data_IF_377561225676
#
_entry.id   IF_377561225676
#
_cell.length_a   1.000
_cell.length_b   1.000
_cell.length_c   1.000
_cell.angle_alpha   90.00
_cell.angle_beta   90.00
_cell.angle_gamma   90.00
#
_symmetry.space_group_name_H-M   'P 1'
#
loop_
_entity.id
_entity.type
_entity.pdbx_description
1 polymer ?
#
# COMPACT_ATOMS: atom_id res chain seq x y z
N UNK A 1 90.32 75.20 19.27
CA UNK A 1 88.82 75.28 19.19
C UNK A 1 88.28 75.27 17.91
N UNK A 2 88.87 76.46 17.00
CA UNK A 2 88.42 77.04 15.63
C UNK A 2 88.90 75.40 14.39
N UNK A 3 89.40 74.41 14.89
CA UNK A 3 89.96 73.42 14.25
C UNK A 3 88.92 71.78 14.61
N UNK A 4 89.13 72.13 15.73
CA UNK A 4 87.88 70.83 16.01
C UNK A 4 86.61 71.52 15.25
N UNK A 5 86.15 72.27 15.29
CA UNK A 5 85.01 72.80 15.12
C UNK A 5 85.33 72.66 13.20
N UNK A 6 85.86 72.79 12.66
CA UNK A 6 86.25 72.91 11.39
C UNK A 6 86.44 70.79 10.59
N UNK A 7 86.63 70.10 11.82
CA UNK A 7 87.11 68.76 11.63
C UNK A 7 85.37 67.51 11.76
N UNK A 8 84.56 68.83 13.07
CA UNK A 8 83.37 67.98 12.93
C UNK A 8 82.05 68.55 11.77
N UNK A 9 82.80 69.57 11.42
CA UNK A 9 81.47 70.52 10.00
C UNK A 9 82.36 69.34 9.27
N UNK A 10 83.51 69.23 8.52
CA UNK A 10 83.78 68.35 7.20
C UNK A 10 83.24 66.82 7.50
N UNK A 11 83.24 66.31 8.58
CA UNK A 11 82.36 65.08 9.36
C UNK A 11 81.10 64.71 9.04
N UNK A 12 80.37 66.13 9.20
CA UNK A 12 78.82 65.94 9.21
C UNK A 12 78.59 66.50 8.11
N UNK A 13 79.38 67.19 7.11
CA UNK A 13 79.30 67.48 5.56
C UNK A 13 79.91 65.94 4.93
N UNK A 14 80.59 65.42 5.57
CA UNK A 14 81.02 63.95 4.41
C UNK A 14 80.02 63.46 4.73
N UNK A 15 79.70 63.12 5.99
CA UNK A 15 78.40 62.19 6.49
C UNK A 15 76.88 62.37 5.87
N UNK A 16 76.72 63.89 5.64
CA UNK A 16 75.78 64.26 4.85
C UNK A 16 75.52 64.26 3.48
N UNK A 17 76.69 64.32 2.83
CA UNK A 17 77.24 64.15 1.39
C UNK A 17 76.82 62.66 1.13
N UNK A 18 77.54 61.29 1.73
CA UNK A 18 77.11 60.32 2.09
C UNK A 18 75.55 59.77 1.92
N UNK A 19 74.91 60.57 3.12
CA UNK A 19 74.10 60.03 3.00
C UNK A 19 72.91 60.78 2.16
N UNK A 20 72.91 61.54 1.66
CA UNK A 20 72.41 61.89 0.36
C UNK A 20 72.72 61.03 -1.30
N UNK A 21 73.78 61.05 -1.50
CA UNK A 21 73.63 59.89 -2.03
C UNK A 21 72.94 58.92 -2.04
N UNK A 22 73.06 57.93 -0.87
CA UNK A 22 72.28 56.31 -1.04
C UNK A 22 70.57 57.17 -0.74
N UNK A 23 69.89 58.14 -0.92
CA UNK A 23 68.78 58.57 -0.51
C UNK A 23 68.14 58.73 -1.94
N UNK A 24 69.20 59.72 -3.43
CA UNK A 24 69.26 59.76 -4.78
C UNK A 24 68.75 58.74 -5.02
N UNK A 25 69.99 57.23 -5.21
CA UNK A 25 69.45 56.22 -5.52
C UNK A 25 68.61 55.27 -4.96
N UNK A 26 68.19 55.31 -3.84
CA UNK A 26 66.79 54.59 -3.64
C UNK A 26 65.41 55.64 -4.68
N UNK A 27 66.18 56.42 -4.68
CA UNK A 27 64.80 57.61 -4.90
C UNK A 27 64.64 56.98 -6.62
N UNK A 28 65.86 56.87 -7.82
CA UNK A 28 65.83 56.35 -9.09
C UNK A 28 65.32 55.29 -9.06
N UNK A 29 65.51 54.46 -8.11
CA UNK A 29 65.06 53.02 -8.24
C UNK A 29 63.47 53.13 -7.85
N UNK A 30 63.15 54.23 -7.24
CA UNK A 30 61.42 54.21 -6.37
C UNK A 30 61.01 54.74 -7.60
N UNK A 31 61.43 55.58 -8.58
CA UNK A 31 60.87 56.20 -9.77
C UNK A 31 60.65 54.96 -10.86
N UNK A 32 61.39 54.29 -11.14
CA UNK A 32 61.43 52.74 -11.71
C UNK A 32 60.53 52.43 -11.62
N UNK A 33 60.02 51.89 -10.27
CA UNK A 33 59.22 51.07 -9.54
C UNK A 33 57.72 51.53 -9.76
N UNK A 34 57.44 52.60 -9.90
CA UNK A 34 56.46 53.77 -9.48
C UNK A 34 55.77 52.96 -11.02
N UNK A 35 56.14 53.46 -11.59
CA UNK A 35 55.75 53.10 -13.49
C UNK A 35 54.92 51.11 -13.72
N UNK A 36 54.67 50.51 -12.56
CA UNK A 36 54.81 49.69 -13.14
C UNK A 36 53.45 49.35 -12.89
N UNK A 37 52.54 49.63 -11.39
CA UNK A 37 50.98 50.05 -11.46
C UNK A 37 50.75 51.00 -10.38
N UNK A 38 49.66 50.94 -10.16
CA UNK A 38 49.07 52.15 -9.13
C UNK A 38 49.60 51.78 -7.45
N UNK A 39 49.70 50.20 -6.88
CA UNK A 39 50.29 50.14 -5.68
C UNK A 39 51.70 50.37 -5.53
N UNK A 40 51.95 50.27 -6.90
CA UNK A 40 53.94 50.40 -6.68
C UNK A 40 53.91 52.07 -6.80
N UNK A 41 53.23 52.73 -7.55
CA UNK A 41 53.46 54.62 -7.62
C UNK A 41 53.06 55.08 -5.84
N UNK A 42 51.85 53.97 -5.39
CA UNK A 42 51.73 54.62 -4.17
C UNK A 42 53.03 54.56 -2.78
N UNK A 43 53.19 53.28 -2.92
CA UNK A 43 54.60 52.75 -2.29
C UNK A 43 55.39 53.09 -2.51
N UNK A 44 55.83 53.78 -3.71
CA UNK A 44 57.20 54.58 -4.53
C UNK A 44 56.97 55.80 -3.26
N UNK A 45 55.80 56.48 -3.29
CA UNK A 45 55.49 58.53 -3.11
C UNK A 45 55.27 58.12 -1.67
N UNK A 46 55.12 56.80 -1.21
CA UNK A 46 55.09 57.17 0.41
C UNK A 46 57.00 56.45 0.97
N UNK A 47 57.57 55.73 0.34
CA UNK A 47 58.67 55.70 0.87
C UNK A 47 59.48 56.86 0.42
N UNK A 48 59.22 57.44 -0.16
CA UNK A 48 59.75 59.10 -0.58
C UNK A 48 59.63 60.19 0.32
N UNK A 49 58.44 60.39 0.69
CA UNK A 49 58.01 60.82 1.15
C UNK A 49 58.01 60.74 3.02
N UNK A 50 58.87 59.41 3.26
CA UNK A 50 59.36 58.73 4.45
C UNK A 50 60.96 59.11 4.29
N UNK A 51 61.50 58.97 3.27
CA UNK A 51 63.09 59.21 2.75
C UNK A 51 63.17 60.90 3.23
N UNK A 52 62.22 61.79 2.86
CA UNK A 52 62.40 62.73 2.92
C UNK A 52 62.23 63.44 4.17
N UNK A 53 61.60 62.95 5.36
CA UNK A 53 60.83 63.11 6.80
C UNK A 53 61.65 62.37 7.76
N UNK A 54 62.18 61.17 7.59
CA UNK A 54 63.23 60.35 8.47
C UNK A 54 64.85 60.99 7.34
N UNK A 55 65.49 61.11 8.56
CA UNK A 55 67.09 61.43 8.29
C UNK A 55 68.15 60.11 8.33
N UNK A 56 67.22 58.62 8.47
CA UNK A 56 67.59 57.53 8.63
C UNK A 56 66.67 56.56 7.50
N UNK A 57 67.64 55.70 7.10
CA UNK A 57 67.17 54.51 6.29
C UNK A 57 66.68 53.36 6.44
N UNK A 58 67.47 53.26 7.86
CA UNK A 58 67.23 52.46 8.72
C UNK A 58 65.84 52.63 9.59
N UNK A 59 65.04 53.81 9.78
CA UNK A 59 63.13 53.85 9.76
C UNK A 59 62.74 53.52 8.60
N UNK A 60 62.92 53.90 7.73
CA UNK A 60 61.97 53.54 6.57
C UNK A 60 61.86 52.26 6.25
N UNK A 61 63.22 51.28 6.20
CA UNK A 61 63.39 50.20 5.71
C UNK A 61 62.54 49.35 7.38
N UNK A 62 61.77 49.72 8.47
CA UNK A 62 61.60 48.94 9.03
C UNK A 62 59.99 49.62 8.79
N UNK A 63 59.56 50.34 8.49
CA UNK A 63 58.31 50.59 8.03
C UNK A 63 57.93 50.03 6.67
N UNK A 64 58.40 49.27 6.34
CA UNK A 64 58.35 48.67 4.74
C UNK A 64 58.30 47.29 5.40
N UNK A 65 58.82 47.02 6.40
CA UNK A 65 59.36 45.93 7.02
C UNK A 65 57.59 45.51 7.23
N UNK A 66 57.40 46.62 8.44
CA UNK A 66 56.36 46.51 8.86
C UNK A 66 54.61 46.36 7.96
N UNK A 67 55.01 46.89 6.59
CA UNK A 67 54.10 47.08 5.29
C UNK A 67 54.24 45.81 4.97
N UNK A 68 54.92 45.30 4.57
CA UNK A 68 55.02 43.90 3.89
C UNK A 68 54.74 42.63 5.33
N UNK A 69 55.15 42.80 6.28
CA UNK A 69 54.90 41.68 7.30
C UNK A 69 53.10 41.44 7.35
N UNK A 70 52.55 42.84 7.51
CA UNK A 70 51.17 42.97 7.92
C UNK A 70 50.49 42.34 6.81
N UNK A 71 50.94 42.93 5.27
CA UNK A 71 50.36 42.34 3.97
C UNK A 71 50.11 40.93 4.01
N UNK A 72 51.80 40.33 4.86
CA UNK A 72 51.24 38.60 4.41
C UNK A 72 50.43 38.25 5.37
N UNK A 73 50.65 38.82 6.70
CA UNK A 73 49.45 37.82 7.93
C UNK A 73 47.95 38.50 7.16
N UNK A 74 47.49 39.30 6.53
CA UNK A 74 46.21 39.67 6.32
C UNK A 74 45.70 38.79 5.07
N UNK A 75 46.86 38.35 4.08
CA UNK A 75 46.77 37.29 3.16
C UNK A 75 46.33 35.95 4.43
N UNK A 76 46.86 35.21 4.94
CA UNK A 76 47.20 34.04 5.64
C UNK A 76 45.64 34.19 6.54
N UNK A 77 44.77 35.32 6.98
CA UNK A 77 43.73 35.54 7.71
C UNK A 77 42.68 35.76 6.23
N UNK A 78 42.77 35.75 5.02
CA UNK A 78 42.13 35.51 4.14
C UNK A 78 41.60 34.33 3.63
N UNK A 79 42.96 33.44 3.44
CA UNK A 79 43.07 32.55 2.96
C UNK A 79 42.55 31.54 3.69
N UNK A 80 42.87 31.57 5.24
CA UNK A 80 41.83 30.95 6.19
C UNK A 80 40.50 31.03 6.20
N UNK A 81 40.30 32.69 6.05
CA UNK A 81 38.55 32.56 5.89
C UNK A 81 37.61 31.74 4.52
N UNK A 82 38.59 32.24 3.65
CA UNK A 82 38.39 31.61 2.42
C UNK A 82 38.25 30.05 2.40
N UNK A 83 39.07 29.50 2.94
CA UNK A 83 38.99 27.73 3.20
C UNK A 83 37.71 27.49 4.15
N UNK A 84 37.39 27.68 5.03
CA UNK A 84 36.05 28.05 5.60
C UNK A 84 35.26 27.91 5.02
N UNK A 85 35.04 29.03 4.72
CA UNK A 85 33.73 29.25 3.66
C UNK A 85 33.73 28.34 2.55
N UNK A 86 34.55 28.11 1.81
CA UNK A 86 34.50 27.05 0.89
C UNK A 86 33.97 25.64 1.04
N UNK A 87 34.79 25.26 2.37
CA UNK A 87 34.00 24.17 3.02
C UNK A 87 33.09 24.00 3.56
N UNK A 88 32.43 25.01 4.35
CA UNK A 88 30.87 25.16 4.15
C UNK A 88 30.25 24.54 3.61
N UNK A 89 30.63 25.52 2.10
CA UNK A 89 29.61 25.37 0.83
C UNK A 89 29.76 24.08 0.29
N UNK A 90 31.19 23.59 0.63
CA UNK A 90 31.33 22.28 -0.20
C UNK A 90 30.28 21.13 0.71
N UNK A 91 30.35 21.35 1.89
CA UNK A 91 29.76 20.11 2.73
C UNK A 91 27.84 20.57 2.54
N UNK A 92 27.42 21.73 2.46
CA UNK A 92 26.01 22.35 2.28
C UNK A 92 25.79 21.67 0.89
N UNK A 93 26.84 21.24 -0.29
CA UNK A 93 26.23 21.30 -1.56
C UNK A 93 26.73 19.31 -1.52
N UNK A 94 27.16 18.89 -0.74
CA UNK A 94 27.55 17.81 -0.36
C UNK A 94 25.82 16.98 0.11
N UNK A 95 25.67 17.92 1.59
CA UNK A 95 24.20 17.08 1.78
C UNK A 95 23.08 17.77 1.11
N UNK A 96 22.83 18.42 0.06
CA UNK A 96 21.99 18.75 -0.66
C UNK A 96 21.84 18.01 -1.94
N UNK A 97 23.20 17.51 -2.52
CA UNK A 97 23.38 16.31 -3.20
C UNK A 97 22.72 14.97 -2.91
N UNK A 98 22.77 14.39 -1.63
CA UNK A 98 22.53 13.26 -0.88
C UNK A 98 20.77 13.41 -1.23
N UNK A 99 20.24 14.90 -0.35
CA UNK A 99 18.76 14.63 0.05
C UNK A 99 18.26 14.83 -1.62
N UNK A 100 18.81 15.58 -2.61
CA UNK A 100 18.18 15.12 -3.73
C UNK A 100 18.20 14.15 -4.43
N UNK A 101 19.34 13.00 -4.60
CA UNK A 101 19.06 12.14 -5.18
C UNK A 101 18.18 11.08 -4.17
N UNK A 102 17.98 11.12 -2.83
CA UNK A 102 17.14 10.54 -2.29
C UNK A 102 15.88 10.59 -2.60
N UNK A 103 15.33 11.84 -2.74
CA UNK A 103 14.23 12.53 -2.86
C UNK A 103 13.81 11.86 -4.53
N UNK A 104 14.57 11.86 -5.32
CA UNK A 104 14.43 12.15 -6.62
C UNK A 104 14.17 9.92 -6.54
N UNK A 105 14.79 9.26 -6.00
CA UNK A 105 14.83 7.47 -5.86
C UNK A 105 13.57 7.35 -5.50
N UNK A 106 13.32 7.70 -3.84
CA UNK A 106 11.87 8.14 -3.58
C UNK A 106 10.36 8.00 -4.33
N UNK A 107 10.51 9.38 -5.18
CA UNK A 107 9.74 9.62 -6.33
C UNK A 107 9.48 8.58 -6.88
N UNK A 108 10.70 7.87 -7.63
CA UNK A 108 10.39 6.93 -8.52
C UNK A 108 9.57 5.45 -7.83
N UNK A 109 10.57 5.20 -6.53
CA UNK A 109 9.63 4.37 -5.81
C UNK A 109 8.15 4.33 -5.28
N UNK A 110 7.90 5.49 -5.21
CA UNK A 110 6.37 6.26 -5.04
C UNK A 110 5.12 6.11 -6.33
N UNK A 111 5.97 6.41 -7.63
CA UNK A 111 4.97 6.65 -8.54
C UNK A 111 5.26 4.93 -9.27
N UNK A 112 6.32 3.98 -8.98
CA UNK A 112 5.70 2.68 -9.52
C UNK A 112 4.72 1.99 -8.28
N UNK A 113 4.99 1.98 -6.65
CA UNK A 113 4.13 1.86 -5.76
C UNK A 113 2.60 2.22 -6.34
N UNK A 114 2.47 3.60 -6.67
CA UNK A 114 1.04 3.09 -6.83
C UNK A 114 0.34 3.02 -8.37
N UNK A 115 1.50 3.09 -8.73
CA UNK A 115 1.20 2.21 -10.55
C UNK A 115 0.60 0.94 -9.92
N UNK A 116 1.22 0.21 -8.88
CA UNK A 116 1.02 -1.47 -8.53
C UNK A 116 0.00 -1.10 -7.53
N UNK A 117 -0.24 0.10 -6.66
CA UNK A 117 -1.92 0.08 -6.14
C UNK A 117 -2.67 0.27 -6.86
N UNK A 118 -2.57 0.90 -8.09
CA UNK A 118 -3.92 1.20 -8.86
C UNK A 118 -4.14 -0.24 -10.11
N UNK A 119 -3.38 -0.65 -9.78
CA UNK A 119 -3.43 -2.19 -10.50
C UNK A 119 -4.19 -3.35 -9.70
N UNK A 120 -3.78 -3.10 -8.20
CA UNK A 120 -4.00 -4.39 -7.35
C UNK A 120 -5.80 -3.71 -6.65
N UNK A 121 -5.93 -2.41 -7.18
CA UNK A 121 -7.16 -2.33 -6.74
C UNK A 121 -8.09 -2.19 -8.48
N UNK A 122 -7.78 -2.26 -9.25
CA UNK A 122 -8.93 -2.50 -10.51
C UNK A 122 -8.67 -3.87 -10.17
N UNK A 123 -7.98 -5.15 -10.30
CA UNK A 123 -8.40 -6.33 -10.31
C UNK A 123 -9.32 -6.68 -8.93
N UNK A 124 -9.02 -5.77 -7.72
CA UNK A 124 -9.79 -6.41 -6.50
C UNK A 124 -11.56 -5.51 -6.43
N UNK A 125 -11.31 -4.15 -7.68
CA UNK A 125 -12.89 -4.22 -7.75
C UNK A 125 -13.75 -5.02 -8.95
N UNK A 126 -13.16 -5.66 -9.95
CA UNK A 126 -13.43 -6.84 -11.06
C UNK A 126 -13.45 -7.79 -10.10
N UNK A 127 -12.84 -8.57 -9.27
CA UNK A 127 -13.01 -9.49 -7.96
C UNK A 127 -14.63 -9.29 -7.36
N UNK A 128 -14.61 -8.28 -6.78
CA UNK A 128 -15.76 -7.73 -5.96
C UNK A 128 -16.87 -7.96 -6.92
N UNK A 129 -16.57 -7.30 -8.36
CA UNK A 129 -18.08 -6.81 -9.34
C UNK A 129 -18.55 -8.77 -9.79
N UNK A 130 -17.49 -9.64 -9.73
CA UNK A 130 -17.80 -11.19 -9.91
C UNK A 130 -18.70 -11.70 -8.92
N UNK A 131 -17.74 -11.68 -7.94
CA UNK A 131 -18.36 -12.41 -6.50
C UNK A 131 -20.12 -11.79 -6.02
N UNK A 132 -20.06 -10.16 -6.68
CA UNK A 132 -21.25 -9.97 -6.18
C UNK A 132 -22.39 -10.73 -7.11
N UNK A 133 -22.01 -10.58 -8.20
CA UNK A 133 -22.84 -11.47 -9.92
C UNK A 133 -23.36 -12.69 -9.58
N UNK A 134 -21.92 -13.77 -8.58
CA UNK A 134 -21.89 -14.90 -8.16
C UNK A 134 -23.12 -14.84 -6.86
N UNK A 135 -23.03 -13.94 -5.77
CA UNK A 135 -23.91 -13.91 -4.56
C UNK A 135 -25.44 -13.82 -5.14
N UNK A 136 -25.50 -12.83 -6.19
CA UNK A 136 -27.07 -12.77 -6.85
C UNK A 136 -27.42 -13.85 -7.07
N UNK A 137 -26.69 -14.77 -8.27
CA UNK A 137 -27.49 -16.10 -8.74
C UNK A 137 -27.28 -17.49 -7.87
N UNK A 138 -26.41 -17.02 -6.70
CA UNK A 138 -26.49 -18.14 -5.60
C UNK A 138 -28.22 -18.06 -4.75
N UNK A 139 -27.91 -16.44 -4.40
CA UNK A 139 -29.30 -16.31 -3.78
C UNK A 139 -30.55 -16.82 -4.53
N UNK A 140 -30.52 -16.75 -5.67
CA UNK A 140 -31.97 -16.62 -6.96
C UNK A 140 -31.95 -18.21 -6.58
N UNK A 141 -31.03 -19.35 -7.23
CA UNK A 141 -30.70 -20.75 -7.14
C UNK A 141 -31.46 -20.87 -5.65
N UNK A 142 -31.22 -20.65 -4.24
CA UNK A 142 -31.35 -20.96 -2.82
C UNK A 142 -33.02 -21.00 -3.55
N UNK A 143 -33.38 -19.89 -3.62
CA UNK A 143 -34.67 -19.42 -3.49
C UNK A 143 -35.64 -20.25 -4.39
N UNK A 144 -35.07 -20.17 -5.65
CA UNK A 144 -35.87 -21.30 -6.37
C UNK A 144 -36.08 -22.71 -6.30
N UNK A 145 -34.80 -23.30 -5.52
CA UNK A 145 -34.71 -24.37 -4.80
C UNK A 145 -35.44 -24.80 -3.51
N UNK A 146 -35.78 -24.20 -2.52
CA UNK A 146 -37.00 -23.56 -1.50
C UNK A 146 -38.38 -23.46 -2.28
N UNK A 147 -38.66 -22.99 -3.50
CA UNK A 147 -39.74 -22.78 -3.61
C UNK A 147 -40.21 -24.15 -4.84
N UNK A 148 -39.23 -24.77 -5.44
CA UNK A 148 -39.57 -26.17 -5.93
C UNK A 148 -39.70 -27.29 -5.38
N UNK A 149 -38.71 -27.05 -3.89
CA UNK A 149 -39.34 -27.98 -2.79
C UNK A 149 -40.79 -28.15 -2.13
N UNK A 150 -41.15 -26.81 -2.15
CA UNK A 150 -42.47 -26.34 -1.33
C UNK A 150 -43.79 -26.95 -2.14
N UNK A 151 -43.43 -26.81 -3.64
CA UNK A 151 -44.48 -27.30 -4.88
C UNK A 151 -44.90 -28.26 -4.57
N UNK A 152 -43.64 -29.32 -5.18
CA UNK A 152 -43.45 -30.65 -5.06
C UNK A 152 -44.06 -31.26 -3.77
N UNK A 153 -44.04 -31.07 -2.54
CA UNK A 153 -44.46 -31.26 -1.23
C UNK A 153 -45.78 -31.19 -1.40
N UNK A 154 -46.35 -29.48 -1.78
CA UNK A 154 -47.65 -29.83 -1.65
C UNK A 154 -48.62 -30.84 -3.00
N UNK A 155 -47.77 -30.99 -4.11
CA UNK A 155 -48.40 -32.02 -4.93
C UNK A 155 -48.31 -33.43 -4.34
N UNK A 156 -47.31 -33.71 -3.80
CA UNK A 156 -47.23 -34.95 -2.95
C UNK A 156 -48.61 -34.86 -2.20
N UNK A 157 -48.67 -34.16 -1.34
CA UNK A 157 -49.92 -33.81 0.01
C UNK A 157 -51.08 -34.35 -1.11
N UNK A 158 -51.66 -33.27 -2.43
CA UNK A 158 -52.84 -33.43 -2.69
C UNK A 158 -53.11 -34.57 -3.67
N UNK A 159 -51.57 -35.32 -4.06
CA UNK A 159 -51.90 -36.72 -4.90
C UNK A 159 -52.32 -37.46 -3.66
N UNK A 160 -51.69 -37.58 -2.28
CA UNK A 160 -51.95 -38.62 -1.52
C UNK A 160 -53.38 -38.30 -0.96
N UNK A 161 -53.60 -37.17 -0.72
CA UNK A 161 -55.17 -36.78 -0.56
C UNK A 161 -56.24 -37.00 -1.19
N UNK A 162 -55.78 -37.47 -2.84
CA UNK A 162 -57.20 -37.58 -3.68
C UNK A 162 -56.67 -39.61 -3.10
N UNK A 163 -55.70 -39.78 -3.11
CA UNK A 163 -55.62 -40.97 -3.38
C UNK A 163 -56.61 -41.84 -2.18
N UNK A 164 -56.32 -41.24 -0.95
CA UNK A 164 -57.15 -41.45 0.07
C UNK A 164 -58.60 -41.62 -0.22
N UNK A 165 -58.70 -40.63 -0.49
CA UNK A 165 -60.51 -40.02 -1.07
C UNK A 165 -61.15 -41.76 -2.22
N UNK A 166 -60.02 -41.78 -2.73
CA UNK A 166 -60.01 -43.29 -3.92
C UNK A 166 -60.49 -44.05 -3.22
N UNK A 167 -59.50 -44.53 -2.06
CA UNK A 167 -59.46 -46.27 -1.43
C UNK A 167 -60.53 -46.00 -0.49
N UNK A 168 -61.03 -44.73 -0.09
CA UNK A 168 -62.29 -44.65 0.74
C UNK A 168 -63.85 -44.98 0.10
N UNK A 169 -63.67 -44.77 -1.16
CA UNK A 169 -64.65 -44.70 -1.89
C UNK A 169 -64.55 -46.28 -2.54
N UNK A 170 -63.47 -46.53 -2.85
CA UNK A 170 -63.26 -48.28 -3.31
C UNK A 170 -63.77 -49.10 -2.12
N UNK A 171 -63.57 -48.69 -0.72
CA UNK A 171 -63.88 -49.68 0.66
C UNK A 171 -65.30 -49.19 0.91
N UNK A 172 -65.92 -48.29 0.13
CA UNK A 172 -67.65 -48.09 0.34
C UNK A 172 -68.04 -49.05 -0.36
N UNK A 173 -67.44 -49.04 -1.32
CA UNK A 173 -68.13 -50.23 -3.15
C UNK A 173 -68.16 -51.65 -2.57
N UNK A 174 -66.66 -51.95 -2.10
CA UNK A 174 -66.68 -53.40 -1.58
C UNK A 174 -67.76 -53.48 -0.38
N UNK A 175 -67.44 -52.77 0.72
CA UNK A 175 -68.71 -52.71 1.87
C UNK A 175 -70.30 -52.80 1.08
N UNK A 176 -70.38 -52.12 0.03
CA UNK A 176 -71.92 -52.51 -0.89
C UNK A 176 -71.53 -53.56 -1.63
N UNK A 177 -71.03 -54.26 -1.82
CA UNK A 177 -71.08 -55.32 -2.87
C UNK A 177 -71.03 -56.73 -1.37
N UNK A 178 -70.42 -56.38 -0.46
CA UNK A 178 -70.41 -57.49 0.20
C UNK A 178 -71.52 -57.36 1.30
N UNK A 179 -71.96 -56.78 1.11
CA UNK A 179 -74.19 -57.02 1.86
C UNK A 179 -74.80 -57.31 0.70
N UNK A 180 -74.42 -56.72 -0.56
CA UNK A 180 -75.30 -57.26 -1.56
C UNK A 180 -74.90 -58.90 -2.12
N UNK A 181 -74.05 -59.23 -2.05
CA UNK A 181 -73.59 -60.79 -2.23
C UNK A 181 -74.31 -61.43 -0.93
N UNK A 182 -74.37 -61.24 0.66
CA UNK A 182 -74.58 -61.43 1.55
C UNK A 182 -76.17 -61.85 1.36
N UNK A 183 -77.00 -60.50 1.00
CA UNK A 183 -78.33 -60.56 0.24
C UNK A 183 -79.13 -61.60 -0.53
N UNK A 184 -77.87 -61.31 -1.69
CA UNK A 184 -78.42 -62.96 -2.93
C UNK A 184 -77.57 -64.15 -1.90
N UNK A 185 -76.91 -64.51 -1.77
CA UNK A 185 -76.41 -65.88 -0.65
C UNK A 185 -78.18 -65.57 0.43
N UNK A 186 -78.39 -64.98 1.26
CA UNK A 186 -79.43 -65.25 2.05
C UNK A 186 -80.93 -65.71 1.29
N UNK A 187 -80.91 -65.12 -0.17
CA UNK A 187 -81.74 -65.50 -0.87
C UNK A 187 -81.71 -66.72 -1.34
N UNK A 188 -80.24 -67.25 -1.92
CA UNK A 188 -80.31 -68.48 -2.56
C UNK A 188 -80.47 -69.52 -1.65
N UNK A 189 -80.44 -69.34 -0.66
CA UNK A 189 -80.10 -70.20 0.77
C UNK A 189 -81.91 -69.96 1.18
N UNK A 190 -82.37 -69.04 1.31
CA UNK A 190 -84.15 -68.81 1.14
C UNK A 190 -84.81 -69.68 0.27
N UNK A 191 -84.09 -69.40 -1.73
CA UNK A 191 -84.55 -70.45 -2.52
C UNK A 191 -84.27 -71.64 -2.09
N UNK A 192 -83.20 -72.04 -1.69
CA UNK A 192 -82.90 -73.61 -1.62
C UNK A 192 -83.48 -74.24 -0.15
N UNK A 193 -83.50 -73.34 0.67
CA UNK A 193 -84.58 -74.03 1.98
C UNK A 193 -86.41 -73.65 1.68
N UNK A 194 -86.76 -72.98 0.45
CA UNK A 194 -88.30 -72.81 -0.03
C UNK A 194 -88.28 -74.00 -0.84
N UNK A 195 -87.37 -74.53 -1.43
CA UNK A 195 -87.23 -75.69 -2.67
C UNK A 195 -87.30 -76.99 -1.52
N UNK A 196 -86.43 -77.12 -0.30
CA UNK A 196 -86.64 -77.93 0.64
C UNK A 196 -88.13 -78.02 1.45
N UNK A 197 -88.48 -76.87 1.86
CA UNK A 197 -89.79 -77.08 2.45
C UNK A 197 -90.56 -77.31 1.41
N UNK A 198 -90.55 -76.98 0.26
CA UNK A 198 -91.57 -77.77 -0.88
C UNK A 198 -91.15 -79.00 -0.95
N UNK A 199 -90.34 -79.82 -1.01
CA UNK A 199 -89.93 -81.34 -0.81
C UNK A 199 -90.38 -81.68 0.39
N UNK A 200 -90.07 -80.93 1.79
CA UNK A 200 -89.83 -81.58 3.14
C UNK A 200 -91.58 -81.87 3.73
N UNK A 201 -92.72 -81.60 3.08
CA UNK A 201 -93.62 -81.62 3.11
C UNK A 201 -94.28 -83.19 2.83
N UNK A 202 -93.21 -83.83 2.01
CA UNK A 202 -93.65 -85.63 2.21
C UNK A 202 -92.77 -85.81 2.98
N UNK A 203 -92.09 -85.89 3.93
CA UNK A 203 -90.95 -86.68 4.66
C UNK A 203 -91.41 -86.04 6.34
N UNK A 204 -92.56 -85.68 6.80
CA UNK A 204 -92.82 -85.36 7.68
C UNK A 204 -92.90 -86.74 8.76
N UNK A 205 -92.89 -88.57 8.01
CA UNK A 205 -92.62 -89.57 8.56
C UNK A 205 -91.33 -89.94 8.69
N UNK A 206 -90.46 -89.38 8.74
CA UNK A 206 -89.68 -90.70 9.69
C UNK A 206 -88.77 -89.74 10.92
N UNK A 207 -89.02 -89.24 11.80
CA UNK A 207 -87.96 -89.83 12.88
C UNK A 207 -86.57 -88.48 12.47
N UNK A 208 -87.00 -87.24 13.84
CA UNK A 208 -87.46 -86.87 14.62
C UNK A 208 -85.98 -87.45 15.83
N UNK A 209 -85.28 -87.67 15.57
CA UNK A 209 -83.80 -87.92 16.35
C UNK A 209 -82.51 -88.17 15.67
N UNK A 210 -82.09 -86.53 15.73
CA UNK A 210 -80.94 -86.42 15.84
C UNK A 210 -80.31 -84.41 15.38
N UNK A 211 -81.13 -83.90 16.43
CA UNK A 211 -80.30 -82.60 16.34
C UNK A 211 -79.62 -82.55 17.77
N UNK A 212 -78.25 -82.60 16.92
CA UNK A 212 -76.94 -82.45 17.76
C UNK A 212 -75.63 -82.62 16.93
N UNK A 213 -75.25 -81.75 16.45
CA UNK A 213 -73.91 -81.59 15.94
C UNK A 213 -73.97 -80.77 14.64
N UNK A 214 -73.96 -79.33 14.60
CA UNK A 214 -73.39 -78.39 14.18
C UNK A 214 -72.00 -78.11 14.97
N UNK A 215 -71.06 -77.97 14.77
CA UNK A 215 -70.46 -77.29 13.87
C UNK A 215 -69.08 -77.50 12.99
N UNK A 216 -69.09 -77.79 11.65
CA UNK A 216 -67.60 -77.96 11.15
C UNK A 216 -67.57 -77.07 9.71
N UNK A 217 -68.56 -76.85 9.14
CA UNK A 217 -68.68 -75.68 8.04
C UNK A 217 -68.63 -74.19 8.16
N UNK A 218 -68.72 -73.93 9.14
CA UNK A 218 -68.46 -72.12 9.29
C UNK A 218 -66.99 -71.84 9.60
N UNK A 219 -66.24 -72.51 10.06
CA UNK A 219 -64.73 -72.45 10.60
C UNK A 219 -64.26 -72.37 9.22
N UNK A 220 -64.05 -72.97 8.37
CA UNK A 220 -63.10 -72.01 6.96
C UNK A 220 -63.04 -71.13 6.56
N UNK A 221 -65.04 -70.81 6.17
CA UNK A 221 -65.01 -69.66 5.75
C UNK A 221 -64.65 -68.73 6.67
N UNK A 222 -64.61 -68.38 8.34
CA UNK A 222 -64.50 -67.68 8.78
C UNK A 222 -62.88 -67.74 9.08
N UNK A 223 -62.41 -68.38 8.65
CA UNK A 223 -60.31 -68.71 8.89
C UNK A 223 -60.18 -67.80 7.45
N UNK A 224 -60.84 -68.25 6.22
CA UNK A 224 -60.63 -67.46 4.89
C UNK A 224 -60.98 -65.89 5.23
N UNK A 225 -61.88 -65.32 5.63
CA UNK A 225 -62.71 -64.35 5.98
C UNK A 225 -61.37 -63.65 6.97
N UNK A 226 -60.73 -63.62 7.78
CA UNK A 226 -59.61 -63.49 8.54
C UNK A 226 -58.31 -63.24 7.69
N UNK A 227 -58.10 -64.35 7.11
CA UNK A 227 -56.76 -64.03 6.50
C UNK A 227 -56.66 -62.91 5.05
N UNK A 228 -58.24 -62.45 4.82
CA UNK A 228 -58.23 -61.35 3.54
C UNK A 228 -58.43 -60.62 4.39
N UNK A 229 -59.21 -60.37 5.66
CA UNK A 229 -58.68 -58.94 6.44
C UNK A 229 -57.66 -58.80 7.05
N UNK A 230 -56.39 -59.08 7.24
CA UNK A 230 -54.88 -59.25 7.60
C UNK A 230 -54.50 -59.03 6.30
N UNK A 231 -54.39 -59.61 4.74
CA UNK A 231 -54.11 -59.11 3.64
C UNK A 231 -54.22 -57.86 3.30
N UNK A 232 -55.71 -57.21 3.73
CA UNK A 232 -56.29 -55.87 3.86
C UNK A 232 -55.44 -54.82 4.50
N UNK A 233 -55.15 -54.92 6.00
CA UNK A 233 -54.72 -54.53 7.17
C UNK A 233 -52.88 -53.88 6.58
N UNK A 234 -52.52 -55.04 5.58
CA UNK A 234 -50.99 -55.13 5.60
C UNK A 234 -50.86 -54.40 4.72
N UNK A 235 -52.02 -53.93 3.47
CA UNK A 235 -52.03 -53.43 2.29
C UNK A 235 -52.16 -52.12 2.81
N UNK A 236 -53.04 -51.24 3.58
CA UNK A 236 -52.96 -50.38 4.32
C UNK A 236 -52.11 -49.94 4.87
N UNK A 237 -51.51 -50.51 5.33
CA UNK A 237 -49.64 -49.89 5.93
C UNK A 237 -48.52 -50.02 5.08
N UNK A 238 -48.78 -50.74 3.97
CA UNK A 238 -47.83 -51.14 3.44
C UNK A 238 -47.78 -49.51 2.06
N UNK A 239 -49.21 -49.27 1.49
CA UNK A 239 -49.24 -48.32 0.66
C UNK A 239 -48.76 -46.61 1.60
N UNK A 240 -49.27 -46.56 2.86
CA UNK A 240 -49.23 -45.57 3.93
C UNK A 240 -47.38 -45.24 4.30
N UNK A 241 -46.72 -46.36 3.99
CA UNK A 241 -44.92 -46.73 4.27
C UNK A 241 -44.16 -46.33 2.84
N UNK A 242 -45.11 -46.55 1.81
CA UNK A 242 -44.27 -46.31 0.43
C UNK A 242 -43.99 -45.06 0.54
N UNK A 243 -45.67 -44.23 0.28
CA UNK A 243 -45.92 -42.53 0.73
C UNK A 243 -45.19 -41.82 1.46
N UNK A 244 -44.67 -42.61 2.82
CA UNK A 244 -43.72 -41.53 3.30
C UNK A 244 -42.35 -41.65 3.11
N UNK A 245 -41.80 -42.83 2.52
CA UNK A 245 -40.21 -43.29 2.49
C UNK A 245 -40.18 -42.37 1.25
N UNK A 246 -41.05 -42.19 0.34
CA UNK A 246 -40.75 -41.19 -0.82
C UNK A 246 -40.57 -39.83 -0.28
N UNK A 247 -41.52 -39.41 0.14
CA UNK A 247 -41.46 -38.04 1.23
C UNK A 247 -40.26 -38.06 1.62
N UNK A 248 -40.18 -39.03 1.95
CA UNK A 248 -38.30 -38.12 3.12
C UNK A 248 -37.06 -38.59 2.49
N UNK A 249 -37.53 -39.51 1.36
CA UNK A 249 -36.02 -39.87 0.21
C UNK A 249 -36.11 -37.82 -0.47
N UNK A 250 -37.33 -37.11 -0.74
CA UNK A 250 -37.41 -36.49 -1.46
C UNK A 250 -37.23 -35.01 -0.55
N UNK A 251 -37.41 -35.04 1.05
CA UNK A 251 -37.18 -33.81 2.26
C UNK A 251 -35.46 -34.06 2.00
N UNK A 252 -35.14 -35.18 2.13
CA UNK A 252 -33.08 -35.33 2.31
C UNK A 252 -32.97 -35.37 1.51
N UNK A 253 -32.99 -35.61 0.05
CA UNK A 253 -32.15 -34.64 -1.36
C UNK A 253 -32.04 -33.26 -1.25
N UNK A 254 -33.16 -32.38 -0.88
CA UNK A 254 -33.47 -31.30 -0.96
C UNK A 254 -32.35 -30.68 0.08
N UNK A 255 -33.12 -31.02 1.21
CA UNK A 255 -32.08 -30.98 2.29
C UNK A 255 -31.00 -30.99 1.85
N UNK A 256 -30.25 -32.13 1.36
CA UNK A 256 -28.94 -31.78 1.10
C UNK A 256 -28.19 -30.48 0.11
N UNK A 257 -29.31 -30.77 -0.71
CA UNK A 257 -28.98 -29.42 -2.12
C UNK A 257 -28.77 -28.14 -1.50
N UNK A 258 -29.85 -27.88 -0.53
CA UNK A 258 -29.92 -26.29 -0.15
C UNK A 258 -28.89 -26.25 0.89
N UNK A 259 -28.41 -27.33 1.71
CA UNK A 259 -26.99 -27.17 2.48
C UNK A 259 -26.00 -27.18 1.83
N UNK A 260 -25.68 -27.79 0.62
CA UNK A 260 -24.58 -26.86 -0.21
C UNK A 260 -24.85 -25.79 -0.92
N UNK A 261 -25.89 -25.33 -1.32
CA UNK A 261 -26.11 -24.06 -1.69
C UNK A 261 -25.40 -23.44 -0.87
N UNK A 262 -26.28 -23.35 0.32
CA UNK A 262 -25.99 -22.13 1.68
C UNK A 262 -24.66 -22.19 1.59
N UNK A 263 -23.93 -23.23 2.10
CA UNK A 263 -22.10 -23.37 2.39
C UNK A 263 -21.73 -22.52 1.71
N UNK A 264 -22.12 -22.71 0.15
CA UNK A 264 -21.08 -22.27 -1.06
C UNK A 264 -21.34 -20.51 -0.78
N UNK A 265 -22.51 -20.12 -0.57
CA UNK A 265 -23.12 -18.97 -0.65
C UNK A 265 -22.43 -17.84 0.81
N UNK A 266 -21.98 -18.68 1.58
CA UNK A 266 -21.47 -18.22 2.91
C UNK A 266 -20.03 -17.86 3.10
N UNK A 267 -19.47 -19.24 1.86
CA UNK A 267 -17.75 -18.86 1.85
C UNK A 267 -17.82 -17.76 1.09
N UNK A 268 -18.51 -17.89 0.00
CA UNK A 268 -18.12 -16.61 -1.28
C UNK A 268 -18.87 -15.34 -0.67
N UNK A 269 -19.58 -14.97 0.68
CA UNK A 269 -19.86 -13.85 1.13
C UNK A 269 -18.76 -13.64 2.25
N UNK A 270 -18.17 -14.55 2.52
CA UNK A 270 -16.95 -14.19 3.69
C UNK A 270 -15.86 -14.14 2.79
N UNK A 271 -15.80 -14.19 1.46
CA UNK A 271 -14.58 -14.20 0.37
C UNK A 271 -15.00 -12.33 -0.26
N UNK A 272 -16.25 -12.24 -0.07
CA UNK A 272 -17.07 -10.66 -0.53
C UNK A 272 -16.20 -9.63 0.66
N UNK A 273 -16.75 -10.17 1.65
CA UNK A 273 -16.45 -9.34 2.90
C UNK A 273 -15.06 -9.12 2.77
N UNK A 274 -14.40 -10.03 3.16
CA UNK A 274 -12.76 -9.72 2.68
C UNK A 274 -12.40 -9.11 1.36
N UNK A 275 -13.06 -9.02 0.49
CA UNK A 275 -12.27 -8.62 -0.88
C UNK A 275 -12.90 -6.88 -0.45
N UNK A 276 -13.75 -6.33 -0.06
CA UNK A 276 -14.47 -5.45 0.47
C UNK A 276 -12.82 -4.50 1.42
N UNK A 277 -13.05 -5.45 2.37
CA UNK A 277 -11.79 -4.68 3.77
C UNK A 277 -10.40 -4.65 2.44
N UNK A 278 -9.87 -5.59 1.82
CA UNK A 278 -9.00 -5.25 1.05
C UNK A 278 -8.69 -3.96 0.47
N UNK A 279 -9.70 -4.10 -0.17
CA UNK A 279 -9.97 -2.91 -1.76
C UNK A 279 -9.89 -1.68 -0.46
N UNK A 280 -11.03 -1.62 0.60
CA UNK A 280 -11.03 -0.13 1.61
C UNK A 280 -8.98 0.23 1.17
N UNK A 281 -8.50 -1.13 2.72
CA UNK A 281 -6.97 -1.16 2.82
C UNK A 281 -5.90 -0.54 1.88
N UNK A 282 -6.82 -0.68 0.31
CA UNK A 282 -5.37 -0.48 -0.48
C UNK A 282 -5.77 0.67 -1.35
N UNK A 283 -7.32 1.15 -0.89
CA UNK A 283 -7.37 3.10 -1.36
C UNK A 283 -6.58 3.72 -0.39
N UNK A 284 -6.74 3.55 0.74
CA UNK A 284 -5.86 4.04 2.04
C UNK A 284 -4.52 4.31 1.48
N UNK A 285 -3.69 3.38 1.29
CA UNK A 285 -2.37 3.30 1.19
C UNK A 285 -2.32 3.76 -0.43
N UNK A 286 -3.01 3.70 -1.30
CA UNK A 286 -2.70 4.55 -2.83
C UNK A 286 -2.88 5.84 -2.29
N UNK A 287 -3.93 6.67 -1.34
CA UNK A 287 -4.25 8.06 -0.93
C UNK A 287 -2.83 8.53 -0.15
N UNK A 288 -2.52 7.77 0.61
CA UNK A 288 -1.23 8.19 1.08
C UNK A 288 -0.19 8.20 0.43
N UNK A 289 0.14 7.26 -0.08
CA UNK A 289 1.40 6.98 -1.15
C UNK A 289 1.22 8.23 -2.04
N UNK A 290 0.11 8.68 -2.96
CA UNK A 290 0.06 10.03 -3.56
C UNK A 290 0.15 10.77 -3.02
N UNK A 291 -0.65 11.31 -1.51
CA UNK A 291 -0.50 12.14 -0.82
C UNK A 291 1.94 12.33 -0.65
N UNK A 292 2.34 11.67 -0.30
CA UNK A 292 3.93 11.45 -0.03
C UNK A 292 4.26 11.84 -1.23
N UNK A 293 3.62 11.45 -2.75
CA UNK A 293 4.82 11.31 -3.86
C UNK A 293 4.51 13.23 -4.64
N UNK A 294 3.02 13.87 -3.60
CA UNK A 294 2.51 15.15 -3.88
C UNK A 294 3.91 16.04 -3.37
N UNK A 295 3.89 16.00 -2.30
CA UNK A 295 5.23 16.70 -1.47
C UNK A 295 6.57 15.97 -2.13
N UNK A 296 6.91 15.73 -2.34
CA UNK A 296 8.14 15.12 -2.93
C UNK A 296 8.24 15.82 -4.10
N UNK A 297 7.10 16.00 -4.69
CA UNK A 297 7.08 16.34 -6.20
C UNK A 297 7.03 17.92 -6.03
N UNK A 298 6.55 18.96 -5.09
CA UNK A 298 7.13 19.94 -4.62
C UNK A 298 8.48 20.90 -4.20
N UNK A 299 8.75 19.61 -2.88
CA UNK A 299 10.26 19.92 -2.65
C UNK A 299 11.55 19.01 -3.18
N UNK A 300 11.75 18.57 -4.11
CA UNK A 300 12.52 18.16 -5.10
C UNK A 300 13.21 19.59 -5.97
N UNK A 301 12.23 19.69 -6.62
CA UNK A 301 13.13 21.49 -7.79
C UNK A 301 13.03 22.47 -6.51
N UNK A 302 12.52 22.79 -5.12
CA UNK A 302 13.28 23.31 -4.28
C UNK A 302 14.84 23.03 -4.28
N UNK A 303 14.51 22.03 -3.45
CA UNK A 303 16.00 21.30 -3.66
C UNK A 303 17.05 21.31 -4.28
N UNK A 304 16.85 21.12 -5.64
CA UNK A 304 17.42 21.69 -6.89
C UNK A 304 17.94 22.81 -7.08
N UNK A 305 16.83 23.87 -6.84
CA UNK A 305 17.11 24.88 -6.91
C UNK A 305 18.17 26.10 -5.70
N UNK A 306 18.11 25.38 -4.52
CA UNK A 306 18.97 25.80 -3.78
C UNK A 306 20.31 24.69 -3.63
N UNK A 307 20.40 23.86 -4.61
CA UNK A 307 21.79 22.87 -5.11
C UNK A 307 22.50 23.91 -5.76
N UNK A 308 21.73 24.38 -6.60
CA UNK A 308 21.83 25.52 -7.58
C UNK A 308 22.79 26.66 -7.56
N UNK A 309 21.68 27.41 -6.59
CA UNK A 309 22.42 28.44 -5.81
C UNK A 309 23.70 28.71 -4.78
N UNK A 310 23.69 27.25 -3.99
CA UNK A 310 24.92 26.65 -3.36
C UNK A 310 26.05 26.76 -4.32
N UNK A 311 26.01 26.11 -5.10
CA UNK A 311 27.38 25.90 -6.79
C UNK A 311 27.45 26.89 -7.07
N UNK A 312 26.44 28.43 -7.11
CA UNK A 312 27.17 29.67 -8.08
C UNK A 312 27.65 30.18 -7.12
N UNK A 313 27.10 30.46 -5.66
CA UNK A 313 27.82 30.97 -4.99
C UNK A 313 29.39 30.54 -3.76
N UNK A 314 29.24 29.35 -4.53
CA UNK A 314 30.56 29.15 -4.16
C UNK A 314 31.67 29.00 -5.44
N UNK A 315 31.36 29.21 -6.75
CA UNK A 315 32.06 29.60 -7.72
C UNK A 315 32.51 30.91 -7.81
N UNK A 316 31.42 32.03 -7.12
CA UNK A 316 31.38 33.09 -7.19
C UNK A 316 32.67 33.89 -5.61
N UNK A 317 32.43 33.35 -4.98
CA UNK A 317 33.54 32.67 -3.68
C UNK A 317 34.61 32.47 -4.23
N UNK A 318 35.06 31.56 -4.38
CA UNK A 318 36.25 31.13 -5.37
C UNK A 318 36.57 32.11 -6.34
N UNK A 319 36.22 32.27 -7.47
CA UNK A 319 36.66 33.32 -7.94
C UNK A 319 36.97 35.07 -7.57
N UNK A 320 36.59 35.36 -6.66
CA UNK A 320 36.38 36.49 -6.13
C UNK A 320 38.21 36.77 -5.17
N UNK A 321 38.07 35.08 -4.84
CA UNK A 321 39.18 34.51 -3.82
C UNK A 321 40.87 34.40 -4.59
N UNK A 322 40.43 34.05 -5.79
CA UNK A 322 41.07 34.30 -7.16
C UNK A 322 41.66 35.40 -7.29
N UNK A 323 40.94 36.59 -7.39
CA UNK A 323 41.41 37.38 -8.19
C UNK A 323 42.30 38.56 -6.88
N UNK A 324 41.69 38.68 -5.74
CA UNK A 324 42.10 38.73 -4.33
C UNK A 324 43.76 38.49 -4.36
N UNK A 325 44.25 37.15 -4.41
CA UNK A 325 45.14 36.47 -3.89
C UNK A 325 45.66 37.22 -4.59
N UNK A 326 45.60 36.60 -6.16
CA UNK A 326 46.56 37.26 -7.51
C UNK A 326 47.39 38.20 -6.84
N UNK A 327 45.83 39.69 -6.90
CA UNK A 327 46.76 40.65 -6.43
C UNK A 327 47.32 40.68 -5.29
N UNK A 328 47.19 40.36 -4.12
CA UNK A 328 47.89 40.44 -2.95
C UNK A 328 49.32 39.62 -2.84
N UNK A 329 49.18 38.71 -3.83
CA UNK A 329 50.54 38.13 -4.39
C UNK A 329 51.59 38.94 -5.19
N UNK A 330 51.34 39.66 -5.75
CA UNK A 330 51.64 41.14 -6.67
C UNK A 330 52.34 42.17 -5.86
N UNK A 331 51.05 42.99 -4.68
CA UNK A 331 51.48 43.13 -3.93
C UNK A 331 52.64 42.87 -2.87
N UNK A 332 52.69 41.74 -2.38
CA UNK A 332 53.73 41.22 -1.81
C UNK A 332 55.06 41.07 -2.58
N UNK A 333 55.27 40.78 -3.67
CA UNK A 333 56.50 41.30 -4.97
C UNK A 333 56.80 42.46 -5.00
N UNK A 334 56.05 43.30 -5.02
CA UNK A 334 56.43 44.66 -5.06
C UNK A 334 56.94 45.29 -3.99
N UNK A 335 56.91 45.35 -2.72
CA UNK A 335 56.88 45.66 -1.56
C UNK A 335 58.26 44.70 -0.97
N UNK A 336 58.37 43.64 -1.50
CA UNK A 336 59.73 42.89 -1.08
C UNK A 336 60.91 43.17 -1.94
N UNK A 337 60.13 43.64 -3.02
CA UNK A 337 61.41 44.40 -4.39
C UNK A 337 61.93 45.68 -3.66
N UNK A 338 60.51 46.59 -3.07
CA UNK A 338 61.34 47.99 -2.24
C UNK A 338 61.61 47.97 -0.86
N UNK A 339 61.47 46.59 0.17
CA UNK A 339 62.54 46.50 0.81
C UNK A 339 63.99 45.98 0.75
N UNK A 340 64.39 45.35 -0.81
CA UNK A 340 65.57 45.41 -1.24
C UNK A 340 66.14 45.96 -1.34
N UNK A 341 65.33 46.89 -2.17
CA UNK A 341 66.14 48.15 -2.77
C UNK A 341 67.00 48.59 -1.37
N UNK A 342 65.98 49.18 -0.73
CA UNK A 342 66.57 49.81 0.57
C UNK A 342 67.54 49.52 1.64
N UNK A 343 67.18 48.07 1.97
CA UNK A 343 68.22 47.23 2.43
C UNK A 343 69.44 46.86 2.14
N UNK A 344 69.70 46.81 0.57
CA UNK A 344 70.97 47.36 -0.05
C UNK A 344 71.79 48.85 0.36
N UNK A 345 70.74 49.40 0.52
CA UNK A 345 71.72 50.99 1.47
C UNK A 345 71.80 50.89 2.50
N UNK A 346 71.40 49.87 3.18
CA UNK A 346 71.64 50.34 4.72
C UNK A 346 73.04 48.97 5.17
N UNK A 347 72.99 48.36 4.47
CA UNK A 347 74.11 47.35 4.45
C UNK A 347 75.87 47.59 4.13
N UNK A 348 75.82 48.74 2.90
CA UNK A 348 76.77 49.55 2.32
C UNK A 348 76.98 50.35 3.34
#
# INVERSE_FOLDING_TARGET
MKQVIFLVMLITLSLQTSLQSKVDVVMAQMDKMALKNEFSKQLAGLIELKMLQSSYVEEVLKEIKGIRDQLISDQTIEDQEFAKKIGQLNVEIEILEIQTEKLAKELQRLNQQIADLNEDISKLIGTQQSQEKQLSTLNSKEEDIRNQYKLEIENISQRTTNNIKSIDGLNEMIAKLQQAVFAEQSKTTVLSMLINLLTLWDQIILLQHLFLQLPSLMFPLLLELFNCLKIFEIQEERINAGANEYVAKVTQSYEVTLKEVTEVRERLSADYSRTIVTLKRRNEENALSTKSRNQIQKDLPIALDLLQQYRNEREIVQSNYNLRSAKRENEVKIITQAYTIVAQQVKV
#
